data_IF_753792867237
#
_entry.id   IF_753792867237
#
_cell.length_a   1.000
_cell.length_b   1.000
_cell.length_c   1.000
_cell.angle_alpha   90.00
_cell.angle_beta   90.00
_cell.angle_gamma   90.00
#
_symmetry.space_group_name_H-M   'P 1'
#
loop_
_entity.id
_entity.type
_entity.pdbx_description
1 polymer ?
#
# COMPACT_ATOMS: atom_id res chain seq x y z
N UNK A 1 -21.68 -27.18 2.75
CA UNK A 1 -22.36 -28.14 2.90
C UNK A 1 -23.58 -28.07 3.55
N UNK A 2 -24.54 -28.54 3.90
CA UNK A 2 -26.10 -27.97 4.03
C UNK A 2 -25.62 -28.76 5.23
N UNK A 3 -25.81 -27.37 6.54
CA UNK A 3 -25.64 -27.32 7.85
C UNK A 3 -26.75 -28.23 8.92
N UNK A 4 -27.67 -28.72 8.11
CA UNK A 4 -28.94 -29.42 8.82
C UNK A 4 -29.08 -30.49 8.08
N UNK A 5 -28.88 -31.73 9.07
CA UNK A 5 -28.97 -33.26 9.15
C UNK A 5 -30.68 -33.16 9.22
N UNK A 6 -31.25 -33.54 8.31
CA UNK A 6 -32.77 -33.54 8.61
C UNK A 6 -33.28 -33.89 6.82
N UNK A 7 -34.43 -34.94 6.89
CA UNK A 7 -35.03 -35.44 5.56
C UNK A 7 -35.69 -34.85 4.92
N UNK A 8 -35.27 -33.41 4.31
CA UNK A 8 -35.78 -32.60 3.75
C UNK A 8 -35.99 -32.96 1.64
N UNK A 9 -36.62 -33.49 1.29
CA UNK A 9 -36.60 -32.69 -0.27
C UNK A 9 -35.67 -31.44 -0.55
N UNK A 10 -35.11 -31.46 -1.68
CA UNK A 10 -34.03 -30.55 -1.82
C UNK A 10 -34.88 -29.27 -2.23
N UNK A 11 -36.39 -29.08 -1.85
CA UNK A 11 -37.09 -27.91 -2.28
C UNK A 11 -36.99 -26.68 -1.02
N UNK A 12 -36.62 -27.55 0.09
CA UNK A 12 -36.70 -27.10 1.41
C UNK A 12 -34.98 -26.42 1.93
N UNK A 13 -34.48 -27.45 1.29
CA UNK A 13 -32.91 -27.06 1.66
C UNK A 13 -32.33 -25.77 0.60
N UNK A 14 -32.86 -25.36 -0.57
CA UNK A 14 -33.33 -24.09 -1.35
C UNK A 14 -33.74 -23.21 -0.85
N UNK A 15 -34.00 -23.08 0.12
CA UNK A 15 -34.32 -21.69 0.71
C UNK A 15 -33.80 -20.75 1.62
N UNK A 16 -33.45 -19.87 1.06
CA UNK A 16 -32.04 -18.77 1.06
C UNK A 16 -32.49 -17.72 1.89
N UNK A 17 -33.85 -17.46 3.17
CA UNK A 17 -33.87 -16.18 3.26
C UNK A 17 -33.09 -15.89 4.68
N UNK A 18 -32.51 -14.60 4.41
CA UNK A 18 -31.43 -13.74 5.34
C UNK A 18 -30.46 -14.58 6.26
N UNK A 19 -30.44 -14.67 7.83
CA UNK A 19 -29.40 -15.62 8.49
C UNK A 19 -30.17 -16.97 8.77
N UNK A 20 -31.13 -17.15 8.91
CA UNK A 20 -31.83 -18.24 8.86
C UNK A 20 -31.95 -19.42 7.48
N UNK A 21 -31.15 -18.56 6.50
CA UNK A 21 -31.17 -19.65 5.38
C UNK A 21 -31.04 -21.28 5.42
N UNK A 22 -30.92 -21.93 4.58
CA UNK A 22 -30.60 -23.03 4.63
C UNK A 22 -29.38 -23.61 3.53
N UNK A 23 -29.26 -22.86 2.41
CA UNK A 23 -28.61 -23.06 1.60
C UNK A 23 -27.49 -21.41 1.98
N UNK A 24 -27.04 -22.04 3.15
CA UNK A 24 -25.51 -21.17 3.74
C UNK A 24 -24.68 -20.41 3.24
N UNK A 25 -24.24 -21.65 2.42
CA UNK A 25 -22.79 -21.38 1.84
C UNK A 25 -22.80 -21.55 0.31
N UNK A 26 -22.06 -20.92 -0.36
CA UNK A 26 -21.76 -20.79 -1.82
C UNK A 26 -22.10 -22.06 -2.40
N UNK A 27 -21.49 -23.55 -1.66
CA UNK A 27 -21.78 -24.91 -2.06
C UNK A 27 -22.89 -25.07 -2.40
N UNK A 28 -23.58 -24.80 -1.36
CA UNK A 28 -25.00 -25.25 -0.92
C UNK A 28 -26.08 -24.75 -2.04
N UNK A 29 -25.56 -23.14 -2.48
CA UNK A 29 -26.46 -22.31 -3.08
C UNK A 29 -26.02 -22.59 -4.79
N UNK A 30 -24.77 -23.21 -5.15
CA UNK A 30 -24.51 -24.03 -6.29
C UNK A 30 -25.32 -25.30 -6.44
N UNK A 31 -25.78 -25.83 -5.35
CA UNK A 31 -25.93 -27.30 -5.73
C UNK A 31 -27.17 -27.30 -6.14
N UNK A 32 -27.80 -25.91 -5.00
CA UNK A 32 -29.47 -25.68 -5.73
C UNK A 32 -29.66 -24.98 -6.93
N UNK A 33 -28.39 -24.32 -7.58
CA UNK A 33 -28.91 -23.70 -8.69
C UNK A 33 -28.87 -24.46 -9.82
N UNK A 34 -28.04 -25.86 -9.62
CA UNK A 34 -27.53 -26.66 -10.44
C UNK A 34 -28.36 -28.07 -10.65
N UNK A 35 -28.70 -28.39 -9.16
CA UNK A 35 -28.84 -30.21 -9.03
C UNK A 35 -30.52 -30.68 -9.38
N UNK A 36 -30.48 -31.11 -10.24
CA UNK A 36 -32.16 -31.65 -10.81
C UNK A 36 -32.10 -33.46 -9.95
N UNK A 37 -33.71 -33.34 -9.26
CA UNK A 37 -33.72 -34.63 -8.75
C UNK A 37 -35.10 -35.36 -9.85
N UNK A 38 -34.74 -35.14 -10.80
CA UNK A 38 -35.70 -35.96 -11.82
C UNK A 38 -35.09 -36.25 -13.59
N UNK A 39 -35.87 -36.93 -14.07
CA UNK A 39 -35.03 -37.73 -15.27
C UNK A 39 -35.11 -36.60 -16.06
N UNK A 40 -34.06 -35.65 -17.25
CA UNK A 40 -34.10 -35.03 -18.11
C UNK A 40 -34.00 -33.35 -17.30
N UNK A 41 -33.93 -33.00 -16.43
CA UNK A 41 -33.42 -32.01 -15.99
C UNK A 41 -31.74 -32.04 -15.46
N UNK A 42 -30.85 -32.57 -15.98
CA UNK A 42 -29.56 -33.17 -15.85
C UNK A 42 -28.46 -32.03 -16.17
N UNK A 43 -28.60 -30.91 -17.26
CA UNK A 43 -28.64 -30.15 -17.72
C UNK A 43 -28.77 -28.84 -17.63
N UNK A 44 -29.18 -28.04 -15.88
CA UNK A 44 -29.58 -26.96 -15.72
C UNK A 44 -28.17 -26.09 -15.75
N UNK A 45 -26.69 -26.18 -15.24
CA UNK A 45 -25.69 -25.44 -15.86
C UNK A 45 -24.70 -26.13 -16.51
N UNK A 46 -24.59 -27.57 -16.46
CA UNK A 46 -23.18 -27.99 -17.79
C UNK A 46 -24.95 -29.03 -18.17
N UNK A 47 -23.95 -29.59 -19.24
CA UNK A 47 -24.29 -30.38 -20.26
C UNK A 47 -22.93 -31.36 -20.37
N UNK A 48 -22.92 -31.64 -19.38
CA UNK A 48 -21.84 -32.98 -19.15
C UNK A 48 -22.18 -34.27 -20.72
N UNK A 49 -20.69 -35.08 -21.48
CA UNK A 49 -20.69 -36.06 -21.48
C UNK A 49 -21.45 -37.32 -21.11
N UNK A 50 -21.01 -37.39 -19.31
CA UNK A 50 -22.21 -38.41 -18.71
C UNK A 50 -22.85 -37.19 -17.65
N UNK A 51 -24.22 -37.78 -17.80
CA UNK A 51 -25.33 -37.67 -16.69
C UNK A 51 -25.10 -38.07 -15.39
N UNK A 52 -24.91 -36.93 -14.11
CA UNK A 52 -24.62 -37.47 -13.23
C UNK A 52 -26.28 -38.13 -12.75
N UNK A 53 -25.90 -39.09 -12.07
CA UNK A 53 -27.13 -39.94 -11.28
C UNK A 53 -27.65 -38.65 -10.34
N UNK A 54 -28.78 -38.61 -9.92
CA UNK A 54 -29.54 -38.27 -9.16
C UNK A 54 -28.80 -37.35 -7.89
N UNK A 55 -28.83 -36.07 -7.94
CA UNK A 55 -28.20 -35.11 -7.02
C UNK A 55 -29.27 -35.05 -5.86
N UNK A 56 -29.98 -35.46 -5.78
CA UNK A 56 -31.28 -36.03 -4.67
C UNK A 56 -30.01 -36.08 -3.47
N UNK A 57 -30.95 -34.82 -2.34
CA UNK A 57 -29.77 -34.47 -1.20
C UNK A 57 -29.76 -35.51 0.29
N UNK A 58 -29.48 -36.67 -0.64
CA UNK A 58 -28.66 -37.70 0.74
C UNK A 58 -27.70 -36.53 1.59
N UNK A 59 -27.30 -36.66 2.84
CA UNK A 59 -26.41 -36.04 3.40
C UNK A 59 -25.26 -36.31 3.03
N UNK A 60 -25.61 -37.79 2.29
CA UNK A 60 -23.79 -38.60 2.20
C UNK A 60 -23.42 -38.02 0.83
N UNK A 61 -24.24 -37.50 -0.23
CA UNK A 61 -24.09 -37.31 -1.35
C UNK A 61 -23.30 -36.07 -1.42
N UNK A 62 -23.76 -35.33 -0.69
CA UNK A 62 -23.19 -33.57 -1.53
C UNK A 62 -21.90 -33.12 -1.38
N UNK A 63 -21.36 -34.20 -0.62
CA UNK A 63 -19.12 -34.14 -0.87
C UNK A 63 -19.19 -34.14 -2.41
N UNK A 64 -19.70 -35.39 -2.42
CA UNK A 64 -19.73 -36.13 -4.04
C UNK A 64 -20.04 -35.05 -4.87
N UNK A 65 -21.24 -34.61 -4.67
CA UNK A 65 -21.69 -33.81 -5.76
C UNK A 65 -21.12 -32.65 -6.23
N UNK A 66 -20.45 -31.59 -4.95
CA UNK A 66 -19.48 -30.79 -5.19
C UNK A 66 -18.20 -31.23 -5.64
N UNK A 67 -17.30 -32.71 -5.15
CA UNK A 67 -16.62 -32.67 -6.32
C UNK A 67 -16.24 -33.16 -7.28
N UNK A 68 -17.91 -33.39 -7.89
CA UNK A 68 -17.93 -33.14 -8.94
C UNK A 68 -18.03 -32.15 -9.96
N UNK A 69 -19.16 -31.00 -9.65
CA UNK A 69 -19.09 -30.02 -9.77
C UNK A 69 -18.46 -28.99 -10.05
N UNK A 70 -17.24 -28.83 -8.96
CA UNK A 70 -16.12 -28.60 -9.23
C UNK A 70 -15.13 -28.73 -10.21
N UNK A 71 -15.17 -30.07 -10.69
CA UNK A 71 -13.97 -30.46 -11.69
C UNK A 71 -14.52 -29.88 -13.18
N UNK A 72 -16.04 -29.66 -13.47
CA UNK A 72 -17.06 -28.89 -14.48
C UNK A 72 -16.50 -27.32 -14.35
N UNK A 73 -16.04 -26.64 -13.36
CA UNK A 73 -15.46 -25.47 -13.44
C UNK A 73 -14.48 -24.76 -13.13
N UNK A 74 -13.58 -24.25 -14.60
CA UNK A 74 -12.35 -23.54 -14.45
C UNK A 74 -12.24 -22.98 -13.95
N UNK A 75 -11.86 -23.63 -12.58
CA UNK A 75 -11.66 -22.37 -11.20
C UNK A 75 -10.10 -22.29 -12.14
N UNK A 76 -9.34 -20.82 -12.40
CA UNK A 76 -8.50 -20.58 -12.31
C UNK A 76 -7.40 -20.28 -11.48
N UNK A 77 -6.02 -20.72 -11.61
CA UNK A 77 -5.53 -21.45 -10.16
C UNK A 77 -5.09 -20.14 -8.91
N UNK A 78 -4.47 -19.84 -8.64
CA UNK A 78 -3.51 -19.05 -7.72
C UNK A 78 -3.13 -17.91 -8.03
N UNK A 79 -4.54 -17.22 -8.75
CA UNK A 79 -4.68 -15.36 -8.46
C UNK A 79 -4.41 -14.93 -7.25
N UNK A 80 -3.98 -13.75 -7.02
CA UNK A 80 -3.90 -13.69 -5.72
C UNK A 80 -5.39 -12.82 -5.34
N UNK A 81 -6.06 -13.23 -4.47
CA UNK A 81 -7.28 -12.66 -4.14
C UNK A 81 -7.47 -11.25 -3.87
N UNK A 82 -7.70 -10.04 -4.18
CA UNK A 82 -7.95 -9.11 -3.78
C UNK A 82 -9.39 -8.25 -3.90
N UNK A 83 -9.20 -7.26 -3.02
CA UNK A 83 -10.64 -6.89 -2.57
C UNK A 83 -11.57 -6.61 -3.62
N UNK A 84 -11.13 -5.88 -5.11
CA UNK A 84 -11.51 -5.81 -6.06
C UNK A 84 -12.20 -6.53 -6.65
N UNK A 85 -11.29 -7.96 -6.96
CA UNK A 85 -11.78 -8.81 -7.37
C UNK A 85 -13.12 -9.79 -6.88
N UNK A 86 -12.71 -9.62 -6.08
CA UNK A 86 -13.71 -10.59 -4.83
C UNK A 86 -15.12 -9.93 -4.78
N UNK A 87 -14.89 -8.16 -4.86
CA UNK A 87 -16.06 -7.42 -4.83
C UNK A 87 -17.15 -7.63 -6.56
N UNK A 88 -16.12 -7.92 -7.36
CA UNK A 88 -16.84 -7.93 -8.58
C UNK A 88 -17.43 -9.00 -9.32
N UNK A 89 -16.35 -10.08 -8.28
CA UNK A 89 -17.27 -11.43 -8.36
C UNK A 89 -18.67 -12.21 -7.74
N UNK A 90 -18.61 -10.92 -6.61
CA UNK A 90 -19.89 -11.21 -5.38
C UNK A 90 -20.86 -10.53 -6.41
N UNK A 91 -20.76 -9.28 -6.99
CA UNK A 91 -21.64 -8.20 -7.47
C UNK A 91 -22.21 -9.51 -8.74
N UNK A 92 -21.31 -9.79 -9.56
CA UNK A 92 -21.40 -10.37 -10.73
C UNK A 92 -22.67 -11.55 -10.47
N UNK A 93 -22.35 -12.47 -9.17
CA UNK A 93 -23.25 -14.02 -9.24
C UNK A 93 -24.67 -12.94 -8.48
N UNK A 94 -24.72 -11.87 -7.64
CA UNK A 94 -25.55 -11.12 -7.35
C UNK A 94 -26.68 -10.52 -8.36
N UNK A 95 -25.99 -10.11 -8.82
CA UNK A 95 -26.71 -9.34 -10.62
C UNK A 95 -27.46 -10.75 -11.20
N UNK A 96 -27.46 -12.04 -11.15
CA UNK A 96 -27.87 -13.01 -11.37
C UNK A 96 -29.36 -13.64 -10.98
N UNK A 97 -29.62 -12.67 -9.47
CA UNK A 97 -30.81 -12.85 -9.01
C UNK A 97 -32.22 -12.55 -9.69
N UNK A 98 -32.30 -12.90 -10.20
CA UNK A 98 -34.20 -12.38 -10.59
C UNK A 98 -35.28 -12.14 -9.23
N UNK A 99 -36.15 -10.82 -9.44
CA UNK A 99 -37.20 -10.63 -8.26
C UNK A 99 -38.54 -10.32 -9.35
N UNK A 100 -39.00 -11.32 -8.40
CA UNK A 100 -40.87 -10.99 -8.69
C UNK A 100 -41.01 -9.92 -7.42
N UNK A 101 -42.52 -9.66 -7.25
CA UNK A 101 -42.69 -8.82 -6.09
C UNK A 101 -42.90 -9.21 -4.36
N UNK A 102 -42.73 -10.33 -4.32
CA UNK A 102 -42.13 -10.68 -3.27
C UNK A 102 -40.81 -11.77 -2.79
N UNK A 103 -40.67 -11.85 -3.87
CA UNK A 103 -39.18 -12.87 -3.68
C UNK A 103 -38.35 -12.98 -4.70
N UNK A 104 -37.13 -13.06 -4.33
CA UNK A 104 -35.59 -13.54 -5.22
C UNK A 104 -35.77 -14.68 -5.81
N UNK A 105 -34.80 -14.90 -7.13
CA UNK A 105 -34.73 -16.45 -7.41
C UNK A 105 -33.35 -16.12 -7.95
N UNK A 106 -32.34 -17.19 -7.87
CA UNK A 106 -31.33 -17.73 -8.55
C UNK A 106 -31.13 -18.92 -9.19
N UNK A 107 -31.29 -18.63 -10.41
CA UNK A 107 -31.29 -20.15 -11.21
C UNK A 107 -32.53 -19.88 -12.31
N UNK A 108 -32.81 -21.05 -12.87
CA UNK A 108 -34.01 -21.37 -13.37
C UNK A 108 -35.15 -21.22 -12.51
N UNK A 109 -36.27 -20.21 -12.30
CA UNK A 109 -36.93 -20.34 -11.28
C UNK A 109 -38.37 -21.06 -11.13
N UNK A 110 -38.67 -21.58 -12.97
CA UNK A 110 -40.12 -22.80 -12.88
C UNK A 110 -40.75 -21.83 -12.00
N UNK A 111 -41.59 -22.76 -11.27
CA UNK A 111 -43.12 -22.19 -10.36
C UNK A 111 -42.35 -21.98 -8.75
N UNK A 112 -41.58 -21.75 -8.68
CA UNK A 112 -40.80 -20.80 -7.49
C UNK A 112 -40.78 -21.48 -6.34
N UNK A 113 -40.76 -23.09 -6.86
CA UNK A 113 -40.83 -24.05 -5.22
C UNK A 113 -39.08 -24.07 -5.03
N UNK A 114 -38.63 -24.51 -6.17
CA UNK A 114 -36.96 -24.64 -6.57
C UNK A 114 -36.40 -25.79 -5.78
N UNK A 115 -37.79 -27.06 -6.38
CA UNK A 115 -37.23 -28.32 -5.52
C UNK A 115 -36.29 -29.15 -6.30
N UNK A 116 -35.83 -28.33 -7.69
CA UNK A 116 -35.35 -29.28 -8.33
C UNK A 116 -35.49 -29.86 -9.51
N UNK A 117 -36.83 -29.93 -9.89
CA UNK A 117 -37.67 -30.44 -11.19
C UNK A 117 -37.36 -28.86 -12.29
N UNK A 118 -37.74 -29.66 -13.08
CA UNK A 118 -37.79 -28.73 -14.18
C UNK A 118 -39.07 -27.49 -14.16
N UNK A 119 -40.48 -28.44 -13.69
CA UNK A 119 -41.53 -27.48 -13.83
C UNK A 119 -41.15 -26.68 -12.58
N UNK A 120 -40.81 -27.14 -11.45
CA UNK A 120 -40.81 -26.27 -9.99
C UNK A 120 -39.69 -25.17 -9.77
N UNK A 121 -38.28 -25.84 -10.13
CA UNK A 121 -37.43 -24.89 -10.11
C UNK A 121 -36.14 -25.33 -9.73
N UNK A 122 -34.63 -25.18 -10.55
CA UNK A 122 -33.67 -25.34 -10.60
C UNK A 122 -33.06 -24.15 -10.21
N UNK A 123 -33.15 -23.95 -8.38
CA UNK A 123 -33.26 -22.56 -8.26
C UNK A 123 -32.59 -22.23 -6.77
N UNK A 124 -32.12 -21.25 -6.34
CA UNK A 124 -32.35 -20.63 -4.58
C UNK A 124 -33.27 -19.58 -4.87
N UNK A 125 -34.33 -20.11 -3.29
CA UNK A 125 -35.31 -18.96 -3.39
C UNK A 125 -35.14 -18.01 -2.34
N UNK A 126 -35.13 -16.51 -2.07
CA UNK A 126 -34.90 -15.65 -1.32
C UNK A 126 -36.44 -14.74 -0.59
N UNK A 127 -37.31 -15.46 0.15
CA UNK A 127 -38.80 -14.99 0.18
C UNK A 127 -38.14 -13.72 1.04
N UNK A 128 -39.76 -12.93 0.49
CA UNK A 128 -39.67 -11.56 0.82
C UNK A 128 -38.40 -10.57 0.76
N UNK A 129 -37.21 -11.10 -0.69
CA UNK A 129 -36.74 -10.29 -1.50
C UNK A 129 -37.15 -9.68 -2.60
N UNK A 130 -36.92 -8.37 -2.73
CA UNK A 130 -37.60 -7.46 -3.59
C UNK A 130 -36.49 -6.79 -4.55
N UNK A 131 -35.49 -6.77 -3.48
CA UNK A 131 -33.71 -6.36 -4.34
C UNK A 131 -32.93 -6.82 -3.92
N UNK A 132 -31.50 -6.47 -4.04
CA UNK A 132 -30.30 -6.83 -3.60
C UNK A 132 -29.88 -6.16 -2.06
N UNK A 133 -30.56 -4.97 -1.89
CA UNK A 133 -30.46 -4.45 -0.67
C UNK A 133 -31.15 -4.69 0.39
N UNK A 134 -32.25 -5.67 0.65
CA UNK A 134 -33.05 -6.73 1.33
C UNK A 134 -32.32 -7.95 2.07
N UNK A 135 -32.72 -7.34 3.24
CA UNK A 135 -32.05 -8.12 4.35
C UNK A 135 -31.90 -9.58 4.06
N UNK A 136 -33.08 -10.05 3.35
CA UNK A 136 -33.20 -11.71 2.82
C UNK A 136 -32.27 -12.44 2.01
N UNK A 137 -31.56 -11.28 1.44
CA UNK A 137 -30.46 -11.52 0.72
C UNK A 137 -28.88 -11.25 1.31
N UNK A 138 -28.75 -10.00 1.64
CA UNK A 138 -27.74 -9.21 2.45
C UNK A 138 -27.07 -9.73 3.84
N UNK A 139 -28.13 -10.59 4.32
CA UNK A 139 -27.56 -11.33 5.63
C UNK A 139 -27.22 -12.85 5.34
N UNK A 140 -27.63 -13.25 4.51
CA UNK A 140 -26.81 -15.15 3.75
C UNK A 140 -25.60 -14.86 4.30
N UNK A 141 -25.50 -15.85 5.16
CA UNK A 141 -23.65 -15.94 5.74
C UNK A 141 -22.62 -15.94 4.47
N UNK A 142 -22.99 -16.43 3.57
CA UNK A 142 -21.64 -16.60 2.99
C UNK A 142 -21.91 -15.26 2.17
N UNK A 143 -23.12 -14.54 2.22
CA UNK A 143 -22.86 -13.04 1.37
C UNK A 143 -22.05 -12.15 2.66
N UNK A 144 -22.84 -12.24 3.66
CA UNK A 144 -21.73 -11.65 4.89
C UNK A 144 -20.74 -12.13 5.03
N UNK A 145 -20.27 -13.33 5.07
CA UNK A 145 -18.93 -13.72 4.92
C UNK A 145 -17.81 -12.90 3.97
N UNK A 146 -18.62 -12.97 2.56
CA UNK A 146 -17.71 -12.42 1.50
C UNK A 146 -17.80 -11.13 1.96
N UNK A 147 -18.31 -9.90 2.14
CA UNK A 147 -18.35 -9.06 2.37
C UNK A 147 -17.48 -8.80 3.25
N UNK A 148 -17.20 -9.33 4.65
CA UNK A 148 -16.45 -9.33 5.84
C UNK A 148 -14.95 -9.46 5.05
N UNK A 149 -14.60 -10.22 4.15
CA UNK A 149 -13.41 -10.96 3.63
C UNK A 149 -13.06 -9.48 2.43
N UNK A 150 -13.94 -8.96 2.06
CA UNK A 150 -13.97 -7.66 0.54
C UNK A 150 -13.58 -6.32 1.69
N UNK A 151 -14.32 -6.71 2.88
CA UNK A 151 -13.61 -4.94 3.99
C UNK A 151 -12.12 -5.37 4.18
N UNK A 152 -11.83 -6.59 4.86
CA UNK A 152 -10.51 -6.93 5.44
C UNK A 152 -9.35 -6.95 4.33
N UNK A 153 -9.69 -7.32 3.23
CA UNK A 153 -8.74 -7.55 1.96
C UNK A 153 -8.07 -6.10 2.03
N UNK A 154 -9.66 -4.89 1.84
CA UNK A 154 -8.98 -3.28 1.44
C UNK A 154 -8.39 -3.26 2.40
N UNK A 155 -8.72 -3.35 3.88
CA UNK A 155 -8.02 -2.73 5.08
C UNK A 155 -6.52 -3.17 4.81
N UNK A 156 -6.24 -4.17 4.59
CA UNK A 156 -4.87 -4.71 3.99
C UNK A 156 -3.68 -4.57 2.82
N UNK A 157 -4.80 -3.54 1.94
CA UNK A 157 -4.16 -3.27 0.92
C UNK A 157 -4.15 -1.81 0.87
N UNK A 158 -5.06 -1.34 1.55
CA UNK A 158 -4.32 0.20 2.51
C UNK A 158 -3.31 0.63 2.97
N UNK A 159 -3.27 -0.65 3.78
CA UNK A 159 -2.14 -0.59 4.99
C UNK A 159 -1.02 -0.84 4.47
N UNK A 160 -0.83 -1.77 3.42
CA UNK A 160 0.54 -2.26 2.83
C UNK A 160 0.46 -0.66 1.58
N UNK A 161 -0.09 -0.47 1.34
CA UNK A 161 0.17 1.10 0.33
C UNK A 161 0.56 2.10 0.58
N UNK A 162 0.42 2.08 2.38
CA UNK A 162 0.68 2.95 2.85
C UNK A 162 2.03 2.97 3.65
N UNK A 163 2.22 1.95 3.80
CA UNK A 163 3.94 1.50 4.70
C UNK A 163 5.01 1.51 3.40
N UNK A 164 4.49 0.81 2.09
CA UNK A 164 5.26 1.34 0.66
C UNK A 164 5.29 2.91 0.57
N UNK A 165 4.67 3.63 0.57
CA UNK A 165 4.26 4.79 1.09
C UNK A 165 5.62 5.41 1.58
N UNK A 166 5.27 5.18 2.63
CA UNK A 166 6.45 5.88 4.00
C UNK A 166 7.78 5.26 3.97
N UNK A 167 7.54 3.98 3.26
CA UNK A 167 9.35 3.24 2.92
C UNK A 167 9.69 4.32 1.87
N UNK A 168 8.75 4.41 0.52
CA UNK A 168 9.47 5.63 -0.48
C UNK A 168 10.05 7.14 -0.18
N UNK A 169 8.73 7.45 1.20
CA UNK A 169 9.33 8.56 1.84
C UNK A 169 10.70 8.95 2.36
N UNK A 170 11.25 7.45 3.38
CA UNK A 170 12.02 7.64 4.04
C UNK A 170 13.10 7.58 3.22
N UNK A 171 13.49 6.65 1.76
CA UNK A 171 14.24 6.57 1.03
C UNK A 171 14.43 8.38 0.30
N UNK A 172 13.88 8.92 0.13
CA UNK A 172 13.86 10.16 -0.78
C UNK A 172 13.90 10.80 0.46
N UNK A 173 14.02 10.67 1.72
CA UNK A 173 14.62 12.18 2.74
C UNK A 173 15.80 11.13 3.07
N UNK A 174 16.26 9.80 3.03
CA UNK A 174 17.74 9.76 3.07
C UNK A 174 18.40 10.29 2.01
N UNK A 175 17.98 10.24 0.50
CA UNK A 175 18.80 10.92 -0.82
C UNK A 175 19.16 12.51 -0.42
N UNK A 176 17.84 12.70 0.10
CA UNK A 176 17.89 14.41 0.23
C UNK A 176 18.74 14.58 1.26
N UNK A 177 19.04 14.16 2.20
CA UNK A 177 19.90 14.12 3.55
C UNK A 177 21.20 13.95 2.90
N UNK A 178 21.58 13.00 2.00
CA UNK A 178 22.91 12.65 1.44
C UNK A 178 23.35 13.86 0.35
N UNK A 179 22.56 14.57 -0.58
CA UNK A 179 22.69 15.21 -1.28
C UNK A 179 22.74 16.69 -0.48
N UNK A 180 22.14 17.21 0.68
CA UNK A 180 22.62 18.43 1.50
C UNK A 180 24.27 17.88 2.22
N UNK A 181 24.63 16.89 2.82
CA UNK A 181 26.27 16.41 2.88
C UNK A 181 27.14 16.50 1.92
N UNK A 182 26.80 16.60 0.69
CA UNK A 182 27.74 16.42 -0.46
C UNK A 182 27.64 17.87 -0.44
N UNK A 183 26.88 18.40 -0.54
CA UNK A 183 27.00 20.42 -1.01
C UNK A 183 27.53 20.83 0.14
N UNK A 184 27.50 20.63 1.57
CA UNK A 184 28.30 21.06 2.35
C UNK A 184 29.94 21.15 2.17
N UNK A 185 30.47 19.50 2.12
CA UNK A 185 31.39 19.00 1.85
C UNK A 185 31.85 20.29 0.28
N UNK A 186 31.20 20.11 -0.70
CA UNK A 186 31.98 20.85 -1.68
C UNK A 186 32.34 22.45 -0.89
N UNK A 187 31.03 23.02 -0.54
CA UNK A 187 31.23 24.60 0.58
C UNK A 187 32.61 23.99 1.00
N UNK A 188 32.62 23.23 1.99
CA UNK A 188 33.78 23.40 3.17
C UNK A 188 35.07 23.29 2.27
N UNK A 189 35.04 22.45 1.61
CA UNK A 189 36.38 22.19 0.48
C UNK A 189 36.64 23.71 -0.15
N UNK A 190 35.61 24.50 -0.67
CA UNK A 190 35.45 25.56 -1.60
C UNK A 190 36.28 26.53 -0.38
N UNK A 191 35.76 26.70 0.80
CA UNK A 191 35.93 28.05 1.72
C UNK A 191 37.58 27.36 2.27
N UNK A 192 37.52 26.31 2.21
CA UNK A 192 39.08 25.80 2.59
C UNK A 192 40.28 25.80 1.36
N UNK A 193 39.34 26.00 0.20
CA UNK A 193 40.99 26.79 -1.16
C UNK A 193 40.40 28.13 -1.17
N UNK A 194 39.66 28.73 -0.40
CA UNK A 194 39.64 29.85 -0.84
C UNK A 194 40.92 30.59 -0.45
N UNK A 195 41.41 31.07 -0.86
CA UNK A 195 43.04 31.57 -0.13
C UNK A 195 42.63 33.11 0.68
N UNK A 196 43.02 32.54 1.92
CA UNK A 196 42.78 33.07 3.18
C UNK A 196 43.01 34.54 2.56
N UNK A 197 42.49 35.69 3.06
CA UNK A 197 42.66 37.03 2.95
C UNK A 197 43.70 37.34 3.27
N UNK A 198 44.75 37.76 2.60
CA UNK A 198 45.95 38.26 2.65
C UNK A 198 46.52 38.64 3.90
N UNK A 199 46.85 38.12 4.99
CA UNK A 199 47.29 38.40 6.14
C UNK A 199 48.11 39.68 6.11
N UNK A 200 47.60 41.03 6.84
CA UNK A 200 47.80 42.28 6.22
C UNK A 200 49.51 42.08 6.10
N UNK A 201 49.74 42.20 4.94
CA UNK A 201 51.21 42.30 4.74
C UNK A 201 52.17 43.02 5.66
N UNK A 202 52.97 42.72 6.40
CA UNK A 202 53.60 43.46 7.15
C UNK A 202 54.42 44.14 6.53
N UNK A 203 55.10 45.90 6.59
CA UNK A 203 55.87 46.42 5.46
C UNK A 203 57.50 45.92 6.28
N UNK A 204 58.26 45.47 4.65
CA UNK A 204 59.24 45.31 4.70
C UNK A 204 60.08 46.14 5.44
N UNK A 205 61.28 45.70 5.86
CA UNK A 205 62.88 46.75 6.64
C UNK A 205 62.72 47.85 5.16
N UNK A 206 62.41 47.43 4.03
CA UNK A 206 62.81 48.54 2.91
C UNK A 206 61.86 49.94 3.05
N UNK A 207 60.55 49.02 3.04
CA UNK A 207 59.71 50.23 3.19
C UNK A 207 59.56 50.95 4.20
N UNK A 208 59.93 50.69 5.96
CA UNK A 208 59.87 50.94 6.58
C UNK A 208 61.32 52.20 6.61
N UNK A 209 62.72 51.47 6.16
CA UNK A 209 63.53 52.88 5.50
C UNK A 209 63.53 53.89 4.96
N UNK A 210 62.20 53.76 3.37
CA UNK A 210 61.80 55.17 3.09
C UNK A 210 61.28 56.38 3.68
N UNK A 211 60.72 56.28 5.10
CA UNK A 211 60.08 57.09 6.05
C UNK A 211 61.71 57.68 6.46
N UNK A 212 61.80 58.64 6.66
CA UNK A 212 63.17 59.56 6.49
C UNK A 212 63.00 60.73 7.47
N UNK A 213 61.17 60.80 7.98
CA UNK A 213 61.07 61.70 8.93
C UNK A 213 60.22 60.75 10.41
N UNK A 214 60.67 61.30 11.54
CA UNK A 214 60.16 60.69 12.76
C UNK A 214 58.54 60.49 12.64
N UNK A 215 57.70 61.94 11.88
CA UNK A 215 56.50 61.21 12.22
C UNK A 215 55.69 60.25 11.48
N UNK A 216 56.45 60.39 10.15
CA UNK A 216 56.30 59.33 9.14
C UNK A 216 57.00 57.52 9.23
N UNK A 217 57.22 57.69 10.51
CA UNK A 217 57.87 56.16 10.80
C UNK A 217 56.60 55.72 11.95
N UNK A 218 55.91 55.30 11.56
CA UNK A 218 54.67 54.74 12.11
C UNK A 218 54.78 52.96 12.59
N UNK A 219 54.34 52.08 13.74
CA UNK A 219 54.13 50.89 13.98
C UNK A 219 53.69 50.36 12.43
N UNK A 220 54.49 49.01 11.93
CA UNK A 220 55.38 48.09 12.84
C UNK A 220 56.89 48.64 12.72
N UNK A 221 56.74 49.63 12.26
CA UNK A 221 58.41 50.55 12.04
C UNK A 221 58.89 50.88 13.37
N UNK A 222 60.03 51.43 13.62
CA UNK A 222 60.64 52.07 14.80
C UNK A 222 61.92 53.10 14.45
N UNK A 223 61.52 54.37 14.91
CA UNK A 223 62.39 55.23 14.72
C UNK A 223 63.75 54.99 16.08
N UNK A 224 64.78 54.78 15.13
CA UNK A 224 66.21 55.01 15.46
C UNK A 224 67.02 56.15 15.85
N UNK A 225 66.82 57.32 16.54
CA UNK A 225 67.34 58.41 16.37
C UNK A 225 69.20 58.76 16.39
N UNK A 226 69.86 57.98 16.42
CA UNK A 226 70.66 57.44 16.72
C UNK A 226 71.94 56.85 15.15
N UNK A 227 70.73 56.13 14.35
CA UNK A 227 71.52 55.40 13.09
C UNK A 227 72.20 56.55 12.20
N UNK A 228 73.50 56.37 11.68
CA UNK A 228 74.46 57.30 11.19
C UNK A 228 74.10 57.27 10.06
N UNK A 229 73.01 56.74 9.52
CA UNK A 229 72.58 56.36 7.51
C UNK A 229 71.12 57.06 7.89
N UNK A 230 70.49 58.38 7.57
CA UNK A 230 69.36 59.04 7.20
C UNK A 230 68.35 58.36 6.79
N UNK A 231 68.70 56.97 5.88
CA UNK A 231 67.82 55.89 4.87
C UNK A 231 67.45 54.56 6.33
N UNK A 232 68.13 54.75 7.71
CA UNK A 232 67.50 53.29 8.28
C UNK A 232 67.66 54.00 9.24
N UNK A 233 66.94 55.26 9.54
CA UNK A 233 66.25 55.78 11.15
C UNK A 233 65.00 55.57 11.21
N UNK A 234 64.47 54.94 10.28
CA UNK A 234 63.55 54.01 10.48
C UNK A 234 63.75 52.62 10.47
N UNK A 235 63.71 51.82 10.53
CA UNK A 235 63.20 50.10 10.58
C UNK A 235 62.75 49.44 11.01
N UNK A 236 62.28 48.40 10.63
CA UNK A 236 61.02 47.32 11.13
C UNK A 236 61.42 46.85 12.38
N UNK A 237 60.62 47.07 13.33
CA UNK A 237 60.50 46.59 14.49
C UNK A 237 60.42 45.15 14.55
N UNK A 238 61.25 44.04 14.89
CA UNK A 238 60.72 42.91 14.79
C UNK A 238 60.30 42.12 16.17
N UNK A 239 60.19 42.44 17.06
CA UNK A 239 59.63 42.05 18.22
C UNK A 239 57.89 42.61 18.12
N UNK A 240 57.48 43.81 17.57
CA UNK A 240 56.63 44.14 17.07
C UNK A 240 55.51 43.48 16.05
N UNK A 241 56.54 42.95 15.35
CA UNK A 241 56.48 42.34 13.71
C UNK A 241 55.93 41.30 14.39
N UNK A 242 57.01 40.43 15.26
CA UNK A 242 56.69 38.66 16.14
C UNK A 242 55.19 38.96 16.43
N UNK A 243 54.40 39.72 17.62
CA UNK A 243 53.65 39.94 18.21
C UNK A 243 52.31 40.15 17.57
N UNK A 244 52.46 40.53 16.09
CA UNK A 244 51.13 40.89 15.23
C UNK A 244 50.98 39.32 14.46
N UNK A 245 52.25 38.72 14.03
CA UNK A 245 52.25 37.45 13.90
C UNK A 245 51.34 36.35 14.86
N UNK A 246 51.87 36.59 16.22
CA UNK A 246 51.01 35.68 17.24
C UNK A 246 49.74 35.97 17.45
N UNK A 247 49.28 37.01 17.34
CA UNK A 247 47.98 37.53 17.56
C UNK A 247 46.79 36.78 16.50
N UNK A 248 47.16 37.14 15.13
CA UNK A 248 46.91 36.08 14.02
C UNK A 248 46.49 35.15 13.44
N UNK A 249 47.06 33.96 15.05
CA UNK A 249 47.14 32.90 15.30
C UNK A 249 45.78 32.03 16.37
N UNK A 250 45.84 33.32 17.18
CA UNK A 250 44.81 33.03 18.04
C UNK A 250 43.41 33.31 18.00
N UNK A 251 42.92 33.91 16.66
CA UNK A 251 41.43 34.31 16.27
C UNK A 251 40.84 33.19 16.05
N UNK A 252 40.98 31.91 15.85
CA UNK A 252 39.88 31.33 15.78
C UNK A 252 39.71 29.87 15.99
N UNK A 253 38.78 30.46 16.99
CA UNK A 253 38.10 29.23 17.50
C UNK A 253 36.17 29.45 17.28
N UNK A 254 35.70 28.68 16.29
CA UNK A 254 34.52 29.06 15.57
C UNK A 254 33.75 28.58 16.45
N UNK A 255 32.47 29.60 16.93
CA UNK A 255 31.16 29.13 17.90
C UNK A 255 30.42 28.52 16.88
#
# INVERSE_FOLDING_TARGET
>A
MFCQKGSGNIGTLCYATGATAKAKTIIATIICACASVGSGSTKACWNPKTALSNLAGATDTSTTAWNWLKQLCHIPGKAKLTSSGLQTALTAVLAQIEFDSTTGYLGGAGTGTCDGTKAAGICVKFTGATGLTHTSIQYIPWITALNKAIKGLKEIEDATAAAEGIQAAIEATKQEAYSLLEEVKVEVDQQVSQPQPPAKAQPTEQECNKHTEQNDCKEPCKWEANATEQTKKCSLDHKKAAEQATQAATGEKPK
#
